data_IF_946439171771
#
_entry.id   IF_946439171771
#
_cell.length_a   1.000
_cell.length_b   1.000
_cell.length_c   1.000
_cell.angle_alpha   90.00
_cell.angle_beta   90.00
_cell.angle_gamma   90.00
#
_symmetry.space_group_name_H-M   'P 1'
#
loop_
_entity.id
_entity.type
_entity.pdbx_description
1 polymer ?
#
# COMPACT_ATOMS: atom_id res chain seq x y z
N UNK A 1 53.19 56.88 17.76
CA UNK A 1 54.07 57.95 17.53
C UNK A 1 53.95 58.18 15.98
N UNK A 2 52.89 58.52 15.59
CA UNK A 2 53.16 58.86 13.88
C UNK A 2 53.36 60.34 13.54
N UNK A 3 54.29 60.07 13.00
CA UNK A 3 54.53 61.37 12.81
C UNK A 3 53.22 62.33 11.30
N UNK A 4 52.72 63.30 11.67
CA UNK A 4 52.13 63.73 10.58
C UNK A 4 52.25 64.65 9.79
N UNK A 5 51.69 64.79 8.29
CA UNK A 5 52.25 65.37 7.60
C UNK A 5 52.45 67.16 7.92
N UNK A 6 51.26 67.47 9.15
CA UNK A 6 51.61 68.53 9.86
C UNK A 6 53.16 68.98 10.56
N UNK A 7 53.15 67.79 11.28
CA UNK A 7 54.55 67.79 11.82
C UNK A 7 55.46 67.96 10.90
N UNK A 8 55.29 67.24 9.58
CA UNK A 8 57.17 67.14 8.71
C UNK A 8 56.94 69.02 8.09
N UNK A 9 55.84 69.65 8.05
CA UNK A 9 55.95 70.44 7.39
C UNK A 9 56.01 71.43 8.45
N UNK A 10 56.03 71.59 9.84
CA UNK A 10 56.19 72.64 10.60
C UNK A 10 57.89 72.39 11.09
N UNK A 11 58.47 71.11 11.14
CA UNK A 11 59.80 70.94 11.39
C UNK A 11 60.57 71.91 11.47
N UNK A 12 61.41 72.35 12.28
CA UNK A 12 62.29 73.08 12.09
C UNK A 12 63.65 72.12 12.44
N UNK A 13 64.55 73.14 11.85
CA UNK A 13 66.43 72.73 12.02
C UNK A 13 67.04 73.68 12.73
N UNK A 14 67.96 73.20 13.43
CA UNK A 14 69.08 74.29 13.92
C UNK A 14 69.88 74.77 12.65
N UNK A 15 70.30 76.07 12.88
CA UNK A 15 71.37 76.88 12.41
C UNK A 15 72.53 76.29 12.59
N UNK A 16 73.62 75.24 12.07
CA UNK A 16 74.98 75.47 11.76
C UNK A 16 75.76 76.35 11.27
N UNK A 17 76.52 76.94 11.95
CA UNK A 17 77.80 78.16 11.54
C UNK A 17 78.27 77.84 10.47
N UNK A 18 78.54 76.90 9.92
CA UNK A 18 79.94 76.60 8.84
C UNK A 18 79.40 75.05 8.29
N UNK A 19 78.91 75.30 6.65
CA UNK A 19 78.88 74.04 6.30
C UNK A 19 77.27 73.43 5.96
N UNK A 20 76.41 74.38 6.79
CA UNK A 20 74.89 73.99 6.39
C UNK A 20 74.16 73.95 5.11
N UNK A 21 73.49 72.91 5.13
CA UNK A 21 72.27 72.93 4.24
C UNK A 21 71.63 74.26 3.70
N UNK A 22 71.06 74.22 2.73
CA UNK A 22 70.27 75.42 2.39
C UNK A 22 68.91 75.25 3.24
N UNK A 23 68.23 76.42 3.70
CA UNK A 23 66.80 76.43 4.70
C UNK A 23 65.68 76.46 3.48
N UNK A 24 65.94 77.18 2.18
CA UNK A 24 65.02 76.93 1.79
C UNK A 24 64.58 75.86 0.42
N UNK A 25 66.13 74.99 0.33
CA UNK A 25 66.13 73.86 -0.37
C UNK A 25 65.45 72.41 0.17
N UNK A 26 65.63 72.90 1.74
CA UNK A 26 65.37 71.88 2.81
C UNK A 26 63.82 72.13 3.02
N UNK A 27 63.11 73.24 2.98
CA UNK A 27 62.06 73.45 3.19
C UNK A 27 61.21 72.86 2.00
N UNK A 28 61.89 73.38 1.06
CA UNK A 28 61.04 72.66 -0.28
C UNK A 28 60.86 70.95 -0.41
N UNK A 29 61.94 70.37 0.29
CA UNK A 29 61.64 68.76 0.47
C UNK A 29 60.51 68.66 1.43
N UNK A 30 60.90 69.18 2.54
CA UNK A 30 59.51 68.68 3.57
C UNK A 30 58.41 69.14 2.97
N UNK A 31 58.21 70.17 1.98
CA UNK A 31 56.89 70.19 1.76
C UNK A 31 56.11 69.26 0.65
N UNK A 32 56.60 68.71 0.38
CA UNK A 32 56.97 67.45 -1.18
C UNK A 32 56.81 66.54 -0.29
N UNK A 33 57.93 66.01 0.76
CA UNK A 33 57.52 64.78 1.90
C UNK A 33 56.14 65.09 2.29
N UNK A 34 55.91 66.10 3.11
CA UNK A 34 54.32 65.98 3.93
C UNK A 34 53.73 65.98 2.46
N UNK A 35 53.27 66.25 1.37
CA UNK A 35 52.30 65.77 0.28
C UNK A 35 52.37 64.61 0.28
N UNK A 36 53.76 64.25 -0.43
CA UNK A 36 53.88 62.30 -0.11
C UNK A 36 53.17 61.68 0.43
N UNK A 37 53.18 61.88 2.00
CA UNK A 37 52.77 61.29 3.27
C UNK A 37 51.49 61.49 3.79
N UNK A 38 51.02 62.95 3.22
CA UNK A 38 49.30 62.73 3.11
C UNK A 38 48.56 61.96 2.13
N UNK A 39 49.36 62.24 0.99
CA UNK A 39 48.30 60.58 -0.46
C UNK A 39 48.77 59.30 0.60
N UNK A 40 49.89 58.70 0.77
CA UNK A 40 50.06 57.59 1.59
C UNK A 40 49.33 57.56 2.64
N UNK A 41 48.86 58.18 3.82
CA UNK A 41 47.72 58.07 4.54
C UNK A 41 46.45 58.35 4.13
N UNK A 42 45.90 58.96 2.84
CA UNK A 42 45.01 58.72 2.42
C UNK A 42 44.57 57.14 1.96
N UNK A 43 45.39 57.15 0.69
CA UNK A 43 45.88 55.42 0.27
C UNK A 43 45.43 54.42 1.21
N UNK A 44 46.51 54.85 2.65
CA UNK A 44 46.18 53.70 3.33
C UNK A 44 44.86 53.16 4.00
N UNK A 45 44.10 54.18 4.14
CA UNK A 45 42.43 54.80 4.65
C UNK A 45 41.67 54.05 3.78
N UNK A 46 41.99 54.40 2.07
CA UNK A 46 40.81 53.65 1.59
C UNK A 46 41.43 52.26 1.29
N UNK A 47 42.64 51.47 1.14
CA UNK A 47 42.71 50.18 1.35
C UNK A 47 42.17 49.35 2.65
N UNK A 48 42.24 50.18 3.42
CA UNK A 48 41.98 49.59 5.26
C UNK A 48 40.58 49.37 5.28
N UNK A 49 39.88 50.58 4.82
CA UNK A 49 38.27 50.43 4.68
C UNK A 49 37.80 49.17 2.82
N UNK A 50 38.59 49.30 2.08
CA UNK A 50 38.31 48.27 0.98
C UNK A 50 38.69 46.87 1.52
N UNK A 51 39.69 46.54 2.45
CA UNK A 51 39.75 45.17 3.26
C UNK A 51 39.06 44.80 3.80
N UNK A 52 38.72 45.97 5.01
CA UNK A 52 37.48 45.36 5.99
C UNK A 52 36.39 44.99 5.08
N UNK A 53 35.93 45.70 4.42
CA UNK A 53 34.62 45.07 3.46
C UNK A 53 34.87 44.05 2.48
N UNK A 54 36.23 43.47 2.19
CA UNK A 54 36.48 42.12 1.68
C UNK A 54 36.37 41.15 2.88
N UNK A 55 36.87 41.16 3.98
CA UNK A 55 36.94 40.04 5.12
C UNK A 55 35.23 40.17 5.17
N UNK A 56 34.59 41.15 5.54
CA UNK A 56 33.09 41.23 6.14
C UNK A 56 32.41 40.28 5.05
N UNK A 57 32.61 40.60 3.73
CA UNK A 57 32.06 39.36 2.71
C UNK A 57 32.42 37.62 2.72
N UNK A 58 33.83 37.89 2.73
CA UNK A 58 34.43 36.24 2.80
C UNK A 58 33.59 35.78 4.19
N UNK A 59 33.50 36.71 5.09
CA UNK A 59 32.74 36.09 6.29
C UNK A 59 31.78 35.78 5.81
N UNK A 60 30.91 36.35 4.99
CA UNK A 60 29.32 36.03 5.02
C UNK A 60 29.28 34.94 4.06
N UNK A 61 30.37 34.76 2.89
CA UNK A 61 30.35 33.72 1.75
C UNK A 61 30.66 32.57 2.86
N UNK A 62 31.43 32.36 3.30
CA UNK A 62 31.72 30.94 4.21
C UNK A 62 30.73 30.95 5.24
N UNK A 63 29.72 31.78 6.05
CA UNK A 63 28.66 31.07 6.14
C UNK A 63 27.50 30.74 5.32
N UNK A 64 27.45 31.46 4.82
CA UNK A 64 26.46 31.28 3.65
C UNK A 64 26.54 29.08 3.16
N UNK A 65 28.17 29.29 2.80
CA UNK A 65 28.34 27.70 1.83
C UNK A 65 28.37 26.73 3.27
N UNK A 66 28.12 27.27 4.77
CA UNK A 66 28.28 26.63 6.38
C UNK A 66 26.80 26.06 5.82
N UNK A 67 25.92 27.17 5.87
CA UNK A 67 24.36 26.93 5.82
C UNK A 67 23.86 25.79 4.45
N UNK A 68 24.70 25.94 3.47
CA UNK A 68 24.42 25.24 2.38
C UNK A 68 25.04 23.43 2.31
N UNK A 69 26.41 23.30 3.59
CA UNK A 69 26.60 22.03 3.77
C UNK A 69 25.63 21.37 4.61
N UNK A 70 25.56 22.30 5.64
CA UNK A 70 24.65 21.47 6.63
C UNK A 70 22.54 21.19 5.89
N UNK A 71 22.49 22.06 4.73
CA UNK A 71 20.93 21.84 4.20
C UNK A 71 21.43 20.92 3.63
N UNK A 72 22.14 20.50 2.36
CA UNK A 72 22.80 18.89 1.76
C UNK A 72 22.69 17.66 2.99
N UNK A 73 23.46 18.06 4.37
CA UNK A 73 23.72 16.67 4.88
C UNK A 73 22.25 16.68 5.77
N UNK A 74 21.39 17.71 5.34
CA UNK A 74 19.35 17.54 6.27
C UNK A 74 19.42 16.73 5.20
N UNK A 75 19.20 17.29 3.67
CA UNK A 75 18.44 16.68 2.46
C UNK A 75 18.87 15.33 2.28
N UNK A 76 19.88 15.36 2.50
CA UNK A 76 20.75 13.57 2.21
C UNK A 76 20.00 12.71 3.40
N UNK A 77 19.41 13.27 4.79
CA UNK A 77 19.00 12.39 5.90
C UNK A 77 18.12 11.98 5.34
N UNK A 78 16.80 13.46 5.20
CA UNK A 78 15.40 13.09 4.49
C UNK A 78 15.20 12.43 3.47
N UNK A 79 15.84 12.64 2.88
CA UNK A 79 15.69 11.52 1.13
C UNK A 79 15.90 9.99 1.68
N UNK A 80 17.09 9.42 2.56
CA UNK A 80 17.21 8.19 3.05
C UNK A 80 16.06 7.94 4.21
N UNK A 81 15.41 8.79 4.63
CA UNK A 81 14.55 8.49 5.69
C UNK A 81 13.20 8.27 4.87
N UNK A 82 12.94 9.18 3.91
CA UNK A 82 11.26 8.92 3.19
C UNK A 82 12.10 7.87 2.16
N UNK A 83 13.32 7.00 1.87
CA UNK A 83 13.02 6.07 1.04
C UNK A 83 13.13 4.46 1.75
N UNK A 84 13.95 4.94 2.98
CA UNK A 84 13.64 3.93 4.08
C UNK A 84 12.01 3.53 4.38
N UNK A 85 11.41 4.80 4.17
CA UNK A 85 9.50 4.32 4.91
C UNK A 85 8.87 4.07 3.93
N UNK A 86 9.20 4.52 2.43
CA UNK A 86 8.66 4.01 1.27
C UNK A 86 8.88 2.41 1.19
N UNK A 87 10.15 1.56 1.39
CA UNK A 87 10.63 0.65 1.46
C UNK A 87 9.60 -0.53 1.88
N UNK A 88 9.59 0.69 3.40
CA UNK A 88 8.77 -0.44 4.30
C UNK A 88 7.13 -0.40 4.19
N UNK A 89 6.87 0.39 3.85
CA UNK A 89 5.20 1.01 3.11
C UNK A 89 5.21 -0.57 1.86
N UNK A 90 5.92 -0.32 1.33
CA UNK A 90 5.89 -1.28 -0.11
C UNK A 90 5.97 -2.84 0.04
N UNK A 91 6.92 -3.29 1.31
CA UNK A 91 6.49 -4.46 1.99
C UNK A 91 5.31 -5.02 2.56
N UNK A 92 4.87 -3.89 3.44
CA UNK A 92 3.28 -3.64 3.96
C UNK A 92 1.97 -3.96 2.86
N UNK A 93 2.43 -2.90 1.87
CA UNK A 93 0.91 -3.54 0.30
C UNK A 93 1.22 -4.82 0.16
N UNK A 94 2.52 -5.17 -0.24
CA UNK A 94 2.37 -6.49 -0.98
C UNK A 94 2.13 -7.62 0.13
N UNK A 95 2.63 -7.47 1.51
CA UNK A 95 2.39 -8.54 2.57
C UNK A 95 0.47 -8.71 2.32
N UNK A 96 0.37 -7.18 2.66
CA UNK A 96 -1.50 -7.72 2.69
C UNK A 96 -2.02 -8.26 1.41
N UNK A 97 -1.54 -7.45 0.41
CA UNK A 97 -1.74 -8.11 -0.88
C UNK A 97 -2.01 -9.51 -1.51
N UNK A 98 -0.74 -10.14 -0.50
CA UNK A 98 -0.85 -11.71 -0.67
C UNK A 98 -2.09 -12.16 0.37
N UNK A 99 -1.81 -11.79 1.59
CA UNK A 99 -2.90 -12.37 2.55
C UNK A 99 -4.12 -11.74 2.30
N UNK A 100 -4.63 -10.72 1.43
CA UNK A 100 -5.73 -10.63 1.05
C UNK A 100 -6.36 -11.72 -0.51
N UNK A 101 -5.52 -12.11 -0.92
CA UNK A 101 -5.68 -12.77 -1.88
C UNK A 101 -5.76 -15.00 -1.87
N UNK A 102 -4.94 -14.57 -0.80
CA UNK A 102 -4.55 -16.11 -0.11
C UNK A 102 -6.50 -16.57 0.37
N UNK A 103 -7.09 -15.49 0.99
CA UNK A 103 -7.72 -15.48 2.04
C UNK A 103 -9.27 -15.42 0.84
N UNK A 104 -9.06 -14.50 -0.28
CA UNK A 104 -10.12 -14.53 -1.79
C UNK A 104 -10.41 -16.05 -2.19
N UNK A 105 -9.20 -16.55 -2.63
CA UNK A 105 -8.86 -18.18 -3.32
C UNK A 105 -9.59 -19.15 -2.19
N UNK A 106 -9.12 -18.94 -0.76
CA UNK A 106 -9.99 -19.98 -0.05
C UNK A 106 -11.32 -19.79 0.19
N UNK A 107 -11.66 -18.54 0.25
CA UNK A 107 -13.53 -18.15 0.63
C UNK A 107 -14.34 -18.76 -0.87
N UNK A 108 -13.32 -18.69 -2.53
CA UNK A 108 -13.86 -19.14 -3.55
C UNK A 108 -13.89 -20.71 -3.89
N UNK A 109 -12.84 -21.36 -2.93
CA UNK A 109 -13.02 -22.76 -3.10
C UNK A 109 -13.99 -23.42 -2.30
N UNK A 110 -14.14 -22.37 -0.55
CA UNK A 110 -14.96 -23.27 0.12
C UNK A 110 -16.47 -22.74 -0.20
N UNK A 111 -16.47 -21.53 -1.32
CA UNK A 111 -18.08 -21.58 -1.94
C UNK A 111 -18.02 -22.69 -3.36
N UNK A 112 -17.25 -23.06 -3.92
CA UNK A 112 -16.99 -24.01 -4.70
C UNK A 112 -17.41 -25.33 -4.05
N UNK A 113 -17.68 -25.81 -2.77
CA UNK A 113 -17.32 -26.97 -2.26
C UNK A 113 -18.80 -27.19 -2.02
N UNK A 114 -19.17 -26.08 -1.45
CA UNK A 114 -20.56 -26.06 -0.93
C UNK A 114 -21.40 -25.84 -1.88
N UNK A 115 -21.18 -25.39 -3.23
CA UNK A 115 -22.43 -25.25 -4.11
C UNK A 115 -22.02 -26.90 -5.10
N UNK A 116 -20.91 -27.51 -5.02
CA UNK A 116 -20.83 -29.21 -5.21
C UNK A 116 -21.44 -29.80 -4.14
N UNK A 117 -21.93 -29.70 -2.85
CA UNK A 117 -22.22 -30.46 -2.32
C UNK A 117 -23.85 -30.43 -2.22
N UNK A 118 -24.45 -29.25 -2.46
CA UNK A 118 -25.63 -28.71 -2.95
C UNK A 118 -26.00 -29.45 -4.15
N UNK A 119 -25.11 -29.39 -5.14
CA UNK A 119 -25.61 -30.26 -6.59
C UNK A 119 -25.79 -31.48 -5.88
N UNK A 120 -25.13 -32.08 -5.76
CA UNK A 120 -25.24 -33.35 -5.69
C UNK A 120 -26.46 -34.28 -3.83
N UNK A 121 -26.72 -33.16 -2.89
CA UNK A 121 -27.92 -33.49 -2.45
C UNK A 121 -28.91 -33.53 -3.59
N UNK A 122 -29.23 -32.10 -4.50
CA UNK A 122 -30.29 -31.98 -5.47
C UNK A 122 -30.38 -33.18 -6.29
N UNK A 123 -28.99 -33.67 -6.80
CA UNK A 123 -29.37 -34.80 -7.30
C UNK A 123 -30.00 -36.05 -6.57
N UNK A 124 -29.51 -35.95 -5.58
CA UNK A 124 -29.97 -37.33 -4.88
C UNK A 124 -31.66 -37.13 -4.49
N UNK A 125 -32.03 -36.26 -4.32
CA UNK A 125 -33.40 -35.88 -4.03
C UNK A 125 -34.12 -36.00 -5.58
N UNK A 126 -33.52 -35.38 -6.50
CA UNK A 126 -34.17 -35.72 -7.69
C UNK A 126 -34.43 -37.45 -7.91
N UNK A 127 -33.22 -37.68 -7.99
CA UNK A 127 -33.14 -39.23 -7.83
C UNK A 127 -34.13 -40.23 -7.26
N UNK A 128 -34.54 -39.97 -5.77
CA UNK A 128 -35.42 -40.41 -4.58
C UNK A 128 -36.83 -40.01 -5.45
N UNK A 129 -36.95 -38.69 -5.96
CA UNK A 129 -37.90 -38.51 -6.38
C UNK A 129 -39.05 -39.41 -7.38
N UNK A 130 -37.46 -39.04 -8.23
CA UNK A 130 -38.22 -40.28 -9.70
C UNK A 130 -38.37 -41.90 -9.32
N UNK A 131 -37.75 -42.55 -8.17
CA UNK A 131 -38.48 -43.81 -7.23
C UNK A 131 -39.34 -43.59 -6.89
N UNK A 132 -39.71 -42.73 -6.30
CA UNK A 132 -41.39 -42.51 -5.48
C UNK A 132 -42.42 -42.30 -6.88
N UNK A 133 -41.82 -42.01 -7.62
CA UNK A 133 -42.77 -41.58 -8.45
C UNK A 133 -43.51 -42.33 -9.23
N UNK A 134 -42.14 -43.33 -9.89
CA UNK A 134 -42.20 -45.06 -10.72
C UNK A 134 -43.22 -46.03 -9.59
N UNK A 135 -42.69 -45.90 -8.52
CA UNK A 135 -43.47 -46.82 -7.31
C UNK A 135 -44.82 -46.56 -7.21
N UNK A 136 -45.42 -45.48 -6.90
CA UNK A 136 -46.75 -44.70 -6.55
C UNK A 136 -47.45 -45.24 -8.60
N UNK A 137 -46.54 -45.13 -9.93
CA UNK A 137 -47.53 -45.52 -10.96
C UNK A 137 -47.48 -46.58 -10.83
N UNK A 138 -46.82 -47.52 -10.70
CA UNK A 138 -46.90 -49.09 -10.77
C UNK A 138 -47.51 -49.57 -9.62
N UNK A 139 -47.64 -49.12 -8.47
CA UNK A 139 -48.87 -49.52 -7.54
C UNK A 139 -50.29 -49.34 -7.75
N UNK A 140 -50.62 -48.08 -8.36
CA UNK A 140 -51.54 -47.85 -9.30
C UNK A 140 -52.19 -48.87 -10.58
N UNK A 141 -50.71 -48.93 -11.07
CA UNK A 141 -51.18 -50.20 -12.05
C UNK A 141 -51.79 -51.68 -12.07
N UNK A 142 -51.00 -52.21 -10.19
CA UNK A 142 -51.34 -53.59 -9.90
C UNK A 142 -52.29 -52.87 -9.21
N UNK A 143 -53.05 -52.34 -8.93
CA UNK A 143 -54.57 -51.95 -8.17
C UNK A 143 -55.37 -52.21 -9.56
N UNK A 144 -55.48 -51.46 -10.56
CA UNK A 144 -56.05 -51.59 -12.06
C UNK A 144 -56.15 -53.29 -12.40
N UNK A 145 -55.23 -53.77 -12.51
CA UNK A 145 -55.01 -55.14 -12.66
C UNK A 145 -55.92 -56.27 -11.99
N UNK A 146 -56.02 -55.98 -10.84
CA UNK A 146 -56.65 -56.61 -9.65
C UNK A 146 -58.02 -56.28 -9.52
N UNK A 147 -58.03 -54.88 -10.26
CA UNK A 147 -59.75 -54.87 -10.22
C UNK A 147 -60.25 -55.40 -11.26
N UNK A 148 -59.70 -55.52 -12.61
CA UNK A 148 -59.71 -56.26 -13.78
C UNK A 148 -59.96 -57.40 -13.55
N UNK A 149 -59.18 -58.19 -12.71
CA UNK A 149 -59.47 -59.46 -12.88
C UNK A 149 -59.97 -59.46 -12.42
N UNK A 150 -60.72 -58.77 -11.38
CA UNK A 150 -62.07 -59.14 -10.18
C UNK A 150 -62.80 -59.41 -11.12
N UNK A 151 -63.69 -58.06 -12.07
CA UNK A 151 -64.56 -57.56 -12.90
C UNK A 151 -64.74 -58.59 -13.56
N UNK A 152 -63.76 -59.59 -14.32
CA UNK A 152 -63.79 -60.52 -15.30
C UNK A 152 -64.22 -62.07 -14.07
N UNK A 153 -63.81 -62.35 -13.20
CA UNK A 153 -64.13 -63.22 -12.36
C UNK A 153 -65.91 -63.20 -12.31
N UNK A 154 -66.34 -61.99 -12.10
CA UNK A 154 -67.69 -61.75 -12.08
C UNK A 154 -68.29 -61.92 -13.51
N UNK A 155 -67.42 -61.67 -14.28
CA UNK A 155 -68.80 -61.57 -15.74
C UNK A 155 -68.33 -63.22 -16.32
N UNK A 156 -67.42 -63.96 -15.42
CA UNK A 156 -67.51 -65.70 -15.95
C UNK A 156 -69.26 -66.13 -15.91
N UNK A 157 -69.63 -66.95 -17.01
CA UNK A 157 -70.77 -67.62 -16.96
C UNK A 157 -70.92 -68.54 -15.63
N UNK A 158 -71.66 -68.17 -15.15
CA UNK A 158 -72.22 -69.39 -13.93
C UNK A 158 -72.09 -70.54 -14.53
N UNK A 159 -71.26 -71.84 -14.12
CA UNK A 159 -71.56 -73.04 -14.42
C UNK A 159 -72.73 -73.50 -14.35
N UNK A 160 -73.58 -74.51 -15.54
CA UNK A 160 -74.87 -74.59 -14.53
C UNK A 160 -74.47 -75.74 -13.34
N UNK A 161 -76.14 -75.28 -13.11
CA UNK A 161 -76.34 -76.02 -11.45
C UNK A 161 -76.80 -77.24 -12.10
N UNK A 162 -76.21 -78.48 -11.95
CA UNK A 162 -76.59 -79.78 -12.38
C UNK A 162 -77.33 -80.38 -11.05
N UNK A 163 -78.73 -80.00 -10.94
CA UNK A 163 -80.08 -80.74 -9.57
C UNK A 163 -79.29 -82.10 -10.26
N UNK A 164 -79.33 -83.27 -8.50
CA UNK A 164 -79.24 -84.05 -8.51
C UNK A 164 -80.71 -84.72 -8.52
N UNK A 165 -81.74 -85.30 -9.44
CA UNK A 165 -82.33 -86.43 -9.21
C UNK A 165 -82.33 -87.17 -7.84
N UNK A 166 -83.70 -87.36 -6.90
CA UNK A 166 -84.20 -88.13 -6.32
C UNK A 166 -84.41 -89.33 -6.81
N UNK A 167 -84.05 -90.67 -6.17
CA UNK A 167 -85.16 -91.65 -6.60
C UNK A 167 -85.74 -92.46 -5.55
N UNK A 168 -86.84 -92.55 -5.39
CA UNK A 168 -87.38 -93.87 -4.74
C UNK A 168 -87.29 -94.46 -3.68
N UNK A 169 -87.83 -94.59 -2.76
CA UNK A 169 -88.39 -95.13 -1.46
C UNK A 169 -87.84 -97.15 -1.94
N UNK A 170 -87.48 -97.63 -0.93
CA UNK A 170 -88.09 -98.99 -0.75
C UNK A 170 -88.24 -99.29 0.54
N UNK A 171 -89.30 -99.87 1.02
CA UNK A 171 -89.83 -100.92 2.46
C UNK A 171 -89.19 -101.93 2.57
N UNK A 172 -89.03 -102.00 3.45
CA UNK A 172 -89.27 -103.44 4.19
C UNK A 172 -87.59 -103.62 5.29
N UNK A 173 -88.04 -104.16 6.43
CA UNK A 173 -88.88 -104.79 7.02
C UNK A 173 -87.72 -106.04 7.66
N UNK A 174 -88.32 -105.88 9.10
CA UNK A 174 -87.66 -107.23 10.34
C UNK A 174 -86.65 -106.97 10.65
N UNK A 175 -86.10 -107.40 12.06
CA UNK A 175 -87.00 -107.72 13.22
C UNK A 175 -85.82 -107.51 14.40
N UNK A 176 -86.68 -107.23 15.80
CA UNK A 176 -85.75 -107.82 17.28
C UNK A 176 -84.36 -108.05 17.63
N UNK A 177 -84.39 -107.70 18.60
CA UNK A 177 -83.64 -107.71 19.97
C UNK A 177 -82.63 -107.57 20.22
#
# INVERSE_FOLDING_TARGET
MELTPLDIRNQTFHKKSFGGIDAEEVKAFLETAATAFEQLSRNRTDLTERLKIAEERVNYYRQIEKTIQDAVITMQRTVDEVKATAEKEAEIIIAEAKARAVREVESTKKQAEDLRAEIEQLKQLRSNYFIRCRALIRGQEELLAAMENDQKELEAPAAPQVRPATPGMNMGGNVLA
#
